data_IF_897458513986
#
_entry.id   IF_897458513986
#
_cell.length_a   1.000
_cell.length_b   1.000
_cell.length_c   1.000
_cell.angle_alpha   90.00
_cell.angle_beta   90.00
_cell.angle_gamma   90.00
#
_symmetry.space_group_name_H-M   'P 1'
#
loop_
_entity.id
_entity.type
_entity.pdbx_description
1 polymer ?
#
# COMPACT_ATOMS: atom_id res chain seq x y z
N UNK A 1 -6.92 19.00 -3.63
CA UNK A 1 -7.22 17.86 -2.92
C UNK A 1 -6.34 17.28 -1.96
N UNK A 2 -6.06 16.61 -1.01
CA UNK A 2 -5.47 15.77 -0.21
C UNK A 2 -5.25 14.75 -0.48
N UNK A 3 -3.99 13.85 0.42
CA UNK A 3 -3.86 13.15 -0.20
C UNK A 3 -4.68 11.26 0.39
N UNK A 4 -5.01 12.11 1.84
CA UNK A 4 -6.50 11.54 2.94
C UNK A 4 -7.34 11.23 1.83
N UNK A 5 -7.92 12.18 1.11
CA UNK A 5 -9.04 12.07 0.67
C UNK A 5 -9.10 11.31 -0.28
N UNK A 6 -7.74 11.10 -1.57
CA UNK A 6 -7.63 10.87 -2.23
C UNK A 6 -7.14 8.85 -2.04
N UNK A 7 -6.46 8.35 -1.01
CA UNK A 7 -6.70 7.66 -0.26
C UNK A 7 -7.70 6.88 -0.03
N UNK A 8 -9.08 7.82 0.90
CA UNK A 8 -9.96 7.12 1.47
C UNK A 8 -10.80 6.96 0.16
N UNK A 9 -11.23 7.55 -1.38
CA UNK A 9 -11.71 7.26 -2.47
C UNK A 9 -11.48 5.55 -3.21
N UNK A 10 -9.88 5.82 -3.27
CA UNK A 10 -9.67 4.72 -3.85
C UNK A 10 -9.48 3.21 -3.06
N UNK A 11 -9.58 3.39 -1.65
CA UNK A 11 -10.05 2.38 -0.76
C UNK A 11 -11.54 1.99 -0.79
N UNK A 12 -12.50 3.17 -0.93
CA UNK A 12 -13.94 3.33 -1.26
C UNK A 12 -13.67 2.35 -2.24
N UNK A 13 -13.30 2.57 -3.34
CA UNK A 13 -13.49 2.28 -5.28
C UNK A 13 -13.27 0.62 -4.77
N UNK A 14 -11.74 0.36 -4.35
CA UNK A 14 -11.50 -1.33 -4.18
C UNK A 14 -12.19 -1.75 -3.33
N UNK A 15 -13.43 -1.66 -2.31
CA UNK A 15 -14.02 -2.25 -1.54
C UNK A 15 -15.52 -2.61 -2.44
N UNK A 16 -16.05 -1.85 -3.20
CA UNK A 16 -16.91 -1.70 -4.04
C UNK A 16 -17.37 -2.95 -4.43
N UNK A 17 -17.91 -4.00 -4.91
CA UNK A 17 -18.31 -4.77 -4.99
C UNK A 17 -19.53 -5.69 -5.43
N UNK A 18 -19.87 -6.56 -6.37
CA UNK A 18 -21.71 -6.71 -6.52
C UNK A 18 -21.88 -6.18 -7.46
N UNK A 19 -23.45 -6.87 -7.32
CA UNK A 19 -24.63 -6.16 -8.41
C UNK A 19 -24.29 -4.66 -8.82
N UNK A 20 -24.32 -4.25 -9.79
CA UNK A 20 -24.35 -2.36 -10.09
C UNK A 20 -23.20 -2.03 -9.27
N UNK A 21 -21.94 -2.30 -8.91
CA UNK A 21 -20.53 -2.15 -8.57
C UNK A 21 -19.82 -1.28 -9.95
N UNK A 22 -20.08 -1.75 -10.79
CA UNK A 22 -19.55 -0.94 -11.90
C UNK A 22 -19.97 0.47 -12.00
N UNK A 23 -21.38 0.74 -12.24
CA UNK A 23 -22.11 1.98 -11.89
C UNK A 23 -21.93 2.98 -10.67
N UNK A 24 -21.41 2.26 -9.63
CA UNK A 24 -20.93 2.92 -8.27
C UNK A 24 -19.47 3.33 -8.67
N UNK A 25 -18.27 2.57 -8.70
CA UNK A 25 -17.46 2.72 -9.14
C UNK A 25 -17.39 3.67 -10.00
N UNK A 26 -17.99 3.90 -10.91
CA UNK A 26 -17.73 5.19 -12.31
C UNK A 26 -18.33 6.42 -11.23
N UNK A 27 -19.19 6.21 -10.90
CA UNK A 27 -19.92 7.60 -9.50
C UNK A 27 -18.81 8.44 -8.68
N UNK A 28 -18.21 7.53 -8.00
CA UNK A 28 -17.10 7.84 -7.08
C UNK A 28 -15.84 7.74 -7.92
N UNK A 29 -15.33 7.43 -9.31
CA UNK A 29 -14.35 8.07 -9.88
C UNK A 29 -14.86 9.33 -10.13
N UNK A 30 -16.31 9.89 -10.97
CA UNK A 30 -16.33 10.81 -11.16
C UNK A 30 -16.12 12.26 -10.54
N UNK A 31 -16.92 11.98 -9.17
CA UNK A 31 -16.70 12.88 -8.05
C UNK A 31 -15.70 13.19 -7.76
N UNK A 32 -14.28 12.11 -7.68
CA UNK A 32 -12.93 12.64 -7.61
C UNK A 32 -12.52 13.07 -8.25
N UNK A 33 -12.59 13.19 -9.58
CA UNK A 33 -12.16 13.54 -10.96
C UNK A 33 -12.88 15.08 -10.90
N UNK A 34 -14.19 15.19 -10.70
CA UNK A 34 -14.70 16.69 -10.64
C UNK A 34 -14.49 17.84 -9.68
N UNK A 35 -13.61 16.43 -8.38
CA UNK A 35 -12.87 17.62 -7.35
C UNK A 35 -11.73 17.93 -7.72
N UNK A 36 -11.13 17.50 -8.36
CA UNK A 36 -9.31 17.58 -9.09
C UNK A 36 -9.47 18.79 -9.79
N UNK A 37 -8.47 19.64 -9.76
CA UNK A 37 -7.83 20.38 -10.82
C UNK A 37 -6.94 19.58 -11.99
N UNK A 38 -6.86 20.32 -13.43
CA UNK A 38 -6.50 19.54 -13.92
C UNK A 38 -5.28 18.97 -14.07
N UNK A 39 -3.87 19.83 -13.10
CA UNK A 39 -2.88 18.73 -13.25
C UNK A 39 -2.77 17.58 -12.14
N UNK A 40 -3.72 17.66 -11.17
CA UNK A 40 -4.22 16.57 -10.32
C UNK A 40 -4.64 15.44 -11.33
N UNK A 41 -5.75 15.64 -11.90
CA UNK A 41 -6.64 14.75 -12.72
C UNK A 41 -5.58 14.17 -13.57
N UNK A 42 -4.36 14.83 -14.43
CA UNK A 42 -3.48 14.13 -15.04
C UNK A 42 -2.47 13.18 -14.26
N UNK A 43 -2.27 13.39 -12.85
CA UNK A 43 -1.52 12.96 -11.72
C UNK A 43 -2.30 11.28 -11.78
N UNK A 44 -3.51 11.84 -11.04
CA UNK A 44 -4.38 10.67 -10.93
C UNK A 44 -4.65 9.07 -12.25
N UNK A 45 -4.56 9.94 -13.67
CA UNK A 45 -4.60 9.30 -14.91
C UNK A 45 -3.68 8.50 -14.34
N UNK A 46 -2.05 8.83 -14.58
CA UNK A 46 -1.05 8.60 -14.52
C UNK A 46 -1.15 7.23 -13.61
N UNK A 47 -1.50 8.06 -12.51
CA UNK A 47 -1.53 7.22 -10.77
C UNK A 47 -2.13 5.31 -11.30
N UNK A 48 -3.61 5.64 -11.71
CA UNK A 48 -4.26 4.84 -12.05
C UNK A 48 -4.23 3.89 -13.42
N UNK A 49 -3.62 4.42 -14.26
CA UNK A 49 -3.46 3.28 -15.57
C UNK A 49 -1.63 2.89 -15.12
N UNK A 50 -0.96 3.24 -14.34
CA UNK A 50 0.58 2.69 -14.09
C UNK A 50 1.05 3.30 -14.84
N UNK A 51 1.00 4.24 -15.61
CA UNK A 51 2.15 4.53 -16.13
C UNK A 51 2.93 5.88 -15.86
N UNK A 52 2.65 5.88 -14.32
CA UNK A 52 3.53 7.26 -13.46
C UNK A 52 4.96 6.33 -13.41
N UNK A 53 5.78 6.19 -14.17
CA UNK A 53 6.92 5.55 -14.77
C UNK A 53 8.37 6.25 -13.43
N UNK A 54 7.89 6.54 -12.65
CA UNK A 54 8.36 7.34 -11.21
C UNK A 54 9.53 6.92 -11.13
N UNK A 55 10.21 5.35 -11.51
CA UNK A 55 11.50 5.48 -11.16
C UNK A 55 11.93 4.85 -9.94
N UNK A 56 11.01 5.00 -8.79
CA UNK A 56 11.52 4.90 -7.40
C UNK A 56 11.05 3.21 -7.20
N UNK A 57 12.22 2.67 -7.69
CA UNK A 57 12.66 1.04 -7.18
C UNK A 57 12.76 1.27 -6.03
N UNK A 58 12.54 0.25 -4.98
CA UNK A 58 12.29 -0.18 -3.77
C UNK A 58 13.62 0.86 -2.64
N UNK A 59 14.94 0.68 -3.74
CA UNK A 59 15.76 1.35 -3.38
C UNK A 59 16.18 2.63 -3.17
N UNK A 60 15.66 3.76 -3.66
CA UNK A 60 15.71 5.48 -3.65
C UNK A 60 14.62 5.22 -2.77
N UNK A 61 13.55 5.12 -2.43
CA UNK A 61 12.71 4.98 -1.41
C UNK A 61 13.00 4.44 0.03
N UNK A 62 13.80 3.74 0.14
CA UNK A 62 14.23 3.41 1.43
C UNK A 62 15.14 4.25 1.69
N UNK A 63 16.28 4.86 1.13
CA UNK A 63 17.15 5.81 0.97
C UNK A 63 16.80 7.15 2.04
N UNK A 64 15.84 7.58 1.07
CA UNK A 64 15.02 8.68 1.43
C UNK A 64 14.28 8.49 2.47
N UNK A 65 13.79 7.14 2.96
CA UNK A 65 13.40 6.26 4.46
C UNK A 65 14.59 7.21 5.54
N UNK A 66 15.65 6.46 4.97
CA UNK A 66 16.94 6.80 5.95
C UNK A 66 16.81 8.50 6.50
N UNK A 67 16.88 8.78 5.38
CA UNK A 67 17.33 10.49 5.22
C UNK A 67 16.30 11.32 6.54
N UNK A 68 14.93 10.94 5.81
CA UNK A 68 13.57 11.55 6.70
C UNK A 68 13.97 11.22 8.21
N UNK A 69 14.28 9.99 8.70
CA UNK A 69 14.56 9.38 9.69
C UNK A 69 15.36 9.62 10.64
N UNK A 70 16.75 9.98 10.02
CA UNK A 70 18.22 9.88 10.71
C UNK A 70 18.39 8.53 10.67
N UNK A 71 18.17 7.54 10.20
CA UNK A 71 18.64 5.88 10.73
C UNK A 71 19.36 5.55 9.75
N UNK A 72 20.65 4.64 9.85
CA UNK A 72 21.38 4.53 9.03
C UNK A 72 20.89 3.21 8.08
N UNK A 73 20.84 3.85 6.60
CA UNK A 73 20.24 3.23 5.43
C UNK A 73 20.13 1.89 5.82
N UNK A 74 21.58 0.99 6.04
CA UNK A 74 21.09 -0.34 6.34
C UNK A 74 20.37 -1.07 7.02
N UNK A 75 19.80 -0.50 8.16
CA UNK A 75 19.14 -0.69 9.13
C UNK A 75 17.62 -0.84 8.60
N UNK A 76 17.53 0.42 7.71
CA UNK A 76 16.07 0.36 6.99
C UNK A 76 15.98 -0.41 6.60
N UNK A 77 17.02 -0.60 5.47
CA UNK A 77 16.99 -2.02 4.51
C UNK A 77 16.67 -3.06 4.81
N UNK A 78 17.37 -3.51 5.86
CA UNK A 78 17.00 -4.98 6.86
C UNK A 78 15.25 -4.73 7.09
N UNK A 79 15.12 -3.57 7.79
CA UNK A 79 13.55 -3.88 8.63
C UNK A 79 12.92 -4.17 7.39
N UNK A 80 12.99 -3.41 6.20
CA UNK A 80 12.54 -4.09 5.02
C UNK A 80 12.29 -5.05 4.56
N UNK A 81 13.41 -5.45 3.76
CA UNK A 81 13.69 -6.98 3.94
C UNK A 81 13.19 -8.18 4.83
N UNK A 82 12.66 -7.99 5.93
CA UNK A 82 12.36 -8.90 7.01
C UNK A 82 10.81 -7.91 7.19
N UNK A 83 10.02 -7.58 7.03
CA UNK A 83 8.86 -6.70 6.83
C UNK A 83 8.10 -7.15 5.88
N UNK A 84 8.48 -6.96 4.49
CA UNK A 84 8.08 -6.45 3.61
C UNK A 84 7.77 -5.27 3.14
N UNK A 85 7.29 -4.42 4.19
CA UNK A 85 6.49 -3.34 3.79
C UNK A 85 7.31 -2.37 4.14
N UNK A 86 7.95 -1.50 3.38
CA UNK A 86 8.78 -0.33 3.35
C UNK A 86 7.93 0.69 4.16
N UNK A 87 6.64 1.11 3.74
CA UNK A 87 5.72 2.37 4.47
C UNK A 87 5.29 2.33 6.10
N UNK A 88 5.38 0.85 6.59
CA UNK A 88 5.55 0.42 8.04
C UNK A 88 6.43 0.70 8.88
N UNK A 89 7.73 0.40 8.09
CA UNK A 89 8.86 0.85 8.25
C UNK A 89 9.61 2.25 8.39
N UNK A 90 9.13 3.20 7.33
CA UNK A 90 9.23 4.56 7.80
C UNK A 90 8.17 5.07 8.59
N UNK A 91 7.03 4.53 8.71
CA UNK A 91 6.18 5.10 9.76
C UNK A 91 6.85 4.83 11.32
N UNK A 92 7.53 3.28 11.53
CA UNK A 92 7.75 3.11 12.58
C UNK A 92 9.34 3.69 13.28
N UNK A 93 9.86 4.32 12.13
CA UNK A 93 11.02 5.10 12.35
C UNK A 93 10.88 6.45 11.90
N UNK A 94 9.79 7.44 11.61
CA UNK A 94 9.21 8.58 11.87
C UNK A 94 8.56 8.62 13.88
N UNK A 95 7.93 7.78 13.93
CA UNK A 95 7.48 7.70 15.15
C UNK A 95 8.26 7.31 16.57
N UNK A 96 9.19 6.35 16.62
CA UNK A 96 9.99 5.49 17.51
C UNK A 96 11.02 5.41 17.27
N UNK A 97 12.11 5.89 16.09
CA UNK A 97 13.36 6.22 15.84
C UNK A 97 14.28 4.39 15.42
N UNK A 98 15.43 4.64 15.48
CA UNK A 98 15.54 3.58 15.17
C UNK A 98 15.47 2.07 16.09
N UNK A 99 15.02 2.26 17.41
CA UNK A 99 14.83 1.04 18.08
C UNK A 99 13.01 0.64 17.72
N UNK A 100 12.69 1.74 16.91
CA UNK A 100 10.99 0.77 16.86
C UNK A 100 11.16 -0.14 15.68
N UNK A 101 13.02 -0.30 15.04
CA UNK A 101 13.00 -0.62 13.30
C UNK A 101 13.16 -2.59 14.09
N UNK A 102 13.03 -2.75 15.64
CA UNK A 102 13.65 -4.06 16.08
C UNK A 102 12.21 -4.80 16.43
N UNK A 103 10.91 -4.43 15.81
CA UNK A 103 10.27 -5.52 15.16
C UNK A 103 9.70 -5.74 14.23
N UNK A 104 10.17 -5.36 13.06
CA UNK A 104 10.76 -5.72 12.08
C UNK A 104 11.56 -7.30 11.90
N UNK A 105 11.30 -8.95 12.52
CA UNK A 105 11.64 -9.67 12.30
C UNK A 105 11.31 -10.64 11.26
N UNK A 106 11.69 -11.32 10.74
CA UNK A 106 11.44 -12.51 9.61
C UNK A 106 10.27 -13.47 10.23
N UNK A 107 8.55 -13.57 9.85
CA UNK A 107 8.35 -14.67 10.07
C UNK A 107 8.35 -15.91 8.94
N UNK A 108 8.19 -16.63 9.93
CA UNK A 108 8.45 -18.29 8.55
C UNK A 108 6.51 -18.03 8.89
N UNK A 109 6.00 -18.07 7.97
CA UNK A 109 4.55 -18.56 7.31
C UNK A 109 5.20 -19.69 6.96
N UNK A 110 4.97 -20.65 8.48
CA UNK A 110 4.28 -22.10 8.72
C UNK A 110 3.31 -23.17 8.04
N UNK A 111 3.52 -22.89 7.12
CA UNK A 111 2.38 -24.05 6.72
C UNK A 111 0.81 -23.89 6.41
N UNK A 112 0.13 -23.58 5.65
CA UNK A 112 -1.12 -23.57 5.08
C UNK A 112 -1.63 -24.88 5.60
N UNK A 113 -2.20 -24.90 6.39
CA UNK A 113 -2.96 -26.03 6.90
C UNK A 113 -4.23 -26.17 6.43
N UNK A 114 -4.39 -26.54 4.84
CA UNK A 114 -5.26 -26.46 3.90
C UNK A 114 -6.31 -27.53 4.76
N UNK A 115 -6.86 -27.37 5.44
CA UNK A 115 -7.94 -28.65 5.87
C UNK A 115 -9.31 -27.88 5.19
N UNK A 116 -9.52 -28.67 3.90
CA UNK A 116 -10.70 -29.17 3.34
C UNK A 116 -11.18 -29.67 4.13
N UNK A 117 -12.65 -29.03 4.61
CA UNK A 117 -13.19 -30.44 5.07
C UNK A 117 -13.42 -31.79 4.00
N UNK A 118 -13.34 -32.56 4.48
CA UNK A 118 -13.81 -34.06 3.84
C UNK A 118 -15.67 -33.99 3.55
N UNK A 119 -15.93 -33.73 2.38
CA UNK A 119 -17.21 -33.31 2.37
C UNK A 119 -17.71 -34.56 0.63
N UNK A 120 -17.58 -35.70 1.07
CA UNK A 120 -18.12 -37.26 0.57
C UNK A 120 -18.10 -38.13 1.59
N UNK A 121 -19.45 -38.71 2.25
CA UNK A 121 -19.87 -39.57 2.79
C UNK A 121 -21.10 -39.17 3.19
N UNK A 122 -22.26 -39.47 1.88
CA UNK A 122 -23.37 -39.85 2.12
C UNK A 122 -23.77 -39.98 1.10
N UNK A 123 -23.57 -41.50 -0.12
CA UNK A 123 -24.52 -41.86 -1.24
C UNK A 123 -24.47 -43.70 -0.67
#
# INVERSE_FOLDING_TARGET
MTVDRVHAAFTQIGATSGKGSQGRRADLVARLFAAATATEQTFLRGLLSGELRQGALAGIMTDAVAAATGIPAPAVRRAAMLGGNLPAVAAAGLTGGAAALAVFTLRVAGRSADARPDRDRHC
#
